data_IF_642080811578
#
_entry.id   IF_642080811578
#
_cell.length_a   1.000
_cell.length_b   1.000
_cell.length_c   1.000
_cell.angle_alpha   90.00
_cell.angle_beta   90.00
_cell.angle_gamma   90.00
#
_symmetry.space_group_name_H-M   'P 1'
#
loop_
_entity.id
_entity.type
_entity.pdbx_description
1 polymer ?
#
# COMPACT_ATOMS: atom_id res chain seq x y z
N UNK A 1 -38.34 19.63 36.11
CA UNK A 1 -40.08 19.87 35.09
C UNK A 1 -39.50 20.08 33.92
N UNK A 2 -39.12 21.82 34.25
CA UNK A 2 -38.74 22.15 32.87
C UNK A 2 -37.46 22.09 32.32
N UNK A 3 -36.46 20.83 32.47
CA UNK A 3 -34.88 20.64 32.07
C UNK A 3 -35.69 19.54 30.84
N UNK A 4 -36.41 18.49 31.34
CA UNK A 4 -37.24 17.53 30.53
C UNK A 4 -37.39 17.74 29.40
N UNK A 5 -38.71 18.99 29.38
CA UNK A 5 -39.58 19.31 28.51
C UNK A 5 -38.60 20.61 27.62
N UNK A 6 -37.49 20.67 27.61
CA UNK A 6 -36.44 21.73 26.99
C UNK A 6 -35.74 20.18 26.16
N UNK A 7 -35.75 19.05 26.63
CA UNK A 7 -34.99 18.52 26.00
C UNK A 7 -35.67 16.81 25.10
N UNK A 8 -36.90 16.99 25.27
CA UNK A 8 -37.98 16.44 24.68
C UNK A 8 -38.30 17.36 23.35
N UNK A 9 -38.69 18.54 23.23
CA UNK A 9 -38.56 19.52 22.48
C UNK A 9 -37.59 19.44 21.49
N UNK A 10 -36.71 19.60 22.17
CA UNK A 10 -35.43 19.61 21.02
C UNK A 10 -34.99 17.88 20.40
N UNK A 11 -35.79 17.18 20.86
CA UNK A 11 -35.67 15.91 20.34
C UNK A 11 -36.52 15.71 19.05
N UNK A 12 -37.61 16.76 19.23
CA UNK A 12 -38.68 16.73 18.67
C UNK A 12 -38.31 17.93 17.29
N UNK A 13 -37.89 18.47 17.16
CA UNK A 13 -37.04 19.45 17.06
C UNK A 13 -36.54 18.45 15.67
N UNK A 14 -35.06 17.43 16.16
CA UNK A 14 -34.67 16.98 15.35
C UNK A 14 -34.44 15.99 14.53
N UNK A 15 -36.19 15.36 15.09
CA UNK A 15 -36.65 14.51 14.35
C UNK A 15 -37.01 14.96 12.96
N UNK A 16 -37.62 16.25 13.05
CA UNK A 16 -38.03 17.25 12.13
C UNK A 16 -37.31 17.52 11.44
N UNK A 17 -36.04 17.83 11.39
CA UNK A 17 -35.12 18.31 10.47
C UNK A 17 -34.53 17.43 9.92
N UNK A 18 -34.37 15.78 10.38
CA UNK A 18 -34.22 14.20 10.33
C UNK A 18 -35.23 13.90 9.13
N UNK A 19 -36.42 14.51 9.12
CA UNK A 19 -37.96 14.33 8.23
C UNK A 19 -37.50 15.02 6.95
N UNK A 20 -37.24 16.24 7.13
CA UNK A 20 -36.99 17.83 5.95
C UNK A 20 -35.33 17.23 5.07
N UNK A 21 -34.09 16.66 5.74
CA UNK A 21 -33.75 16.12 5.23
C UNK A 21 -33.42 14.81 4.26
N UNK A 22 -34.96 13.75 4.89
CA UNK A 22 -34.81 12.55 4.38
C UNK A 22 -36.04 12.97 3.16
N UNK A 23 -36.63 14.14 3.14
CA UNK A 23 -37.91 14.12 2.23
C UNK A 23 -36.71 14.88 0.73
N UNK A 24 -35.60 15.10 1.05
CA UNK A 24 -34.95 15.94 -0.16
C UNK A 24 -35.13 17.66 -0.30
N UNK A 25 -34.31 17.94 -1.30
CA UNK A 25 -33.86 18.97 -2.10
C UNK A 25 -35.62 19.13 -3.16
N UNK A 26 -36.62 19.49 -2.53
CA UNK A 26 -37.57 19.93 -3.76
C UNK A 26 -37.25 20.72 -4.92
N UNK A 27 -37.27 19.85 -6.33
CA UNK A 27 -36.53 20.06 -7.35
C UNK A 27 -36.69 21.73 -7.83
N UNK A 28 -35.98 22.18 -8.28
CA UNK A 28 -36.07 24.00 -8.97
C UNK A 28 -36.69 24.88 -7.61
N UNK A 29 -35.93 25.77 -6.60
CA UNK A 29 -36.44 26.80 -6.10
C UNK A 29 -36.94 26.34 -5.05
N UNK A 30 -35.88 26.15 -3.80
CA UNK A 30 -35.87 26.43 -2.49
C UNK A 30 -36.93 28.34 -2.50
N UNK A 31 -38.18 28.36 -2.50
CA UNK A 31 -38.93 28.94 -1.62
C UNK A 31 -38.07 29.03 -0.15
N UNK A 32 -37.46 30.43 0.48
CA UNK A 32 -37.07 30.36 1.69
C UNK A 32 -38.50 30.70 2.42
N UNK A 33 -38.92 29.32 2.75
CA UNK A 33 -40.13 29.67 3.65
C UNK A 33 -39.74 30.30 4.99
N UNK A 34 -40.13 31.66 5.18
CA UNK A 34 -39.84 32.29 6.34
C UNK A 34 -40.05 31.16 7.41
N UNK A 35 -40.67 30.69 7.95
CA UNK A 35 -40.53 29.17 8.88
C UNK A 35 -39.10 28.73 9.13
N UNK A 36 -38.44 28.41 8.37
CA UNK A 36 -37.28 27.69 8.02
C UNK A 36 -36.15 28.39 8.77
N UNK A 37 -36.05 29.96 8.71
CA UNK A 37 -35.01 30.77 9.49
C UNK A 37 -34.58 29.91 10.91
N UNK A 38 -35.48 29.49 11.45
CA UNK A 38 -35.30 29.32 13.02
C UNK A 38 -34.17 27.99 13.33
N UNK A 39 -33.92 27.33 12.11
CA UNK A 39 -33.08 25.94 12.32
C UNK A 39 -32.01 26.61 11.79
N UNK A 40 -31.62 28.00 11.34
CA UNK A 40 -30.12 28.63 11.43
C UNK A 40 -29.07 28.69 12.24
N UNK A 41 -27.96 28.14 12.07
CA UNK A 41 -26.89 28.71 13.56
C UNK A 41 -26.73 29.86 13.73
N UNK A 42 -27.53 30.54 13.13
CA UNK A 42 -27.07 31.93 13.55
C UNK A 42 -28.45 32.72 14.46
N UNK A 43 -29.35 31.80 14.85
CA UNK A 43 -30.48 32.00 15.49
C UNK A 43 -30.34 30.98 16.97
N UNK A 44 -30.59 31.70 18.11
CA UNK A 44 -30.42 30.78 19.37
C UNK A 44 -31.01 29.16 19.39
N UNK A 45 -31.89 29.42 18.98
CA UNK A 45 -32.98 27.97 18.67
C UNK A 45 -32.14 27.06 18.41
N UNK A 46 -31.79 27.26 16.48
CA UNK A 46 -31.35 26.53 15.71
C UNK A 46 -29.44 26.07 15.74
N UNK A 47 -28.86 27.12 17.05
CA UNK A 47 -27.55 26.53 17.23
C UNK A 47 -27.51 25.79 18.61
N UNK A 48 -28.79 25.61 18.94
CA UNK A 48 -28.78 24.50 19.83
C UNK A 48 -29.17 23.46 19.48
N UNK A 49 -30.04 23.35 18.13
CA UNK A 49 -30.17 22.17 17.73
C UNK A 49 -29.36 21.80 16.93
N UNK A 50 -28.44 22.46 16.27
CA UNK A 50 -27.16 22.35 15.67
C UNK A 50 -26.17 21.83 16.47
N UNK A 51 -26.05 22.20 17.92
CA UNK A 51 -24.82 21.26 18.95
C UNK A 51 -25.26 19.85 19.33
N UNK A 52 -26.71 19.77 19.02
CA UNK A 52 -27.25 18.48 19.54
C UNK A 52 -26.91 17.52 18.28
N UNK A 53 -26.15 17.35 17.69
CA UNK A 53 -25.92 16.38 16.03
C UNK A 53 -24.29 16.42 16.80
N UNK A 54 -24.25 15.33 16.25
CA UNK A 54 -22.46 14.74 17.01
C UNK A 54 -22.36 14.56 14.93
N UNK A 55 -20.63 14.74 14.92
CA UNK A 55 -19.97 14.36 13.33
C UNK A 55 -20.59 13.46 12.79
N UNK A 56 -20.62 12.41 13.83
CA UNK A 56 -21.10 11.01 12.63
C UNK A 56 -22.01 11.11 12.30
N UNK A 57 -23.41 11.42 13.01
CA UNK A 57 -24.62 12.20 12.74
C UNK A 57 -24.51 12.54 11.78
N UNK A 58 -24.07 13.78 11.14
CA UNK A 58 -24.15 14.34 10.22
C UNK A 58 -23.83 14.03 9.06
N UNK A 59 -22.71 12.97 9.01
CA UNK A 59 -21.88 12.64 7.70
C UNK A 59 -22.64 11.42 7.37
N UNK A 60 -23.11 10.46 8.31
CA UNK A 60 -24.56 9.84 8.64
C UNK A 60 -25.78 10.17 7.09
N UNK A 61 -26.16 10.78 7.72
CA UNK A 61 -26.59 12.05 6.89
C UNK A 61 -26.65 11.82 5.21
N UNK A 62 -25.03 12.36 5.27
CA UNK A 62 -24.97 12.81 4.11
C UNK A 62 -24.34 11.43 3.17
N UNK A 63 -24.28 10.90 3.94
CA UNK A 63 -24.06 8.85 3.75
C UNK A 63 -25.82 8.06 2.72
N UNK A 64 -26.06 8.75 4.16
CA UNK A 64 -27.92 8.24 3.10
C UNK A 64 -28.41 9.33 2.20
N UNK A 65 -27.78 10.44 2.14
CA UNK A 65 -28.33 11.19 0.50
C UNK A 65 -27.59 11.15 -0.63
N UNK A 66 -25.87 10.18 -0.31
CA UNK A 66 -25.37 9.38 -1.56
C UNK A 66 -25.80 8.40 -1.92
N UNK A 67 -26.56 7.34 -1.13
CA UNK A 67 -26.95 6.13 -1.16
C UNK A 67 -28.21 6.60 -2.09
N UNK A 68 -28.86 7.34 -1.76
CA UNK A 68 -30.63 8.04 -1.99
C UNK A 68 -30.45 8.34 -3.92
N UNK A 69 -29.39 9.03 -3.92
CA UNK A 69 -28.93 9.75 -5.02
C UNK A 69 -28.03 8.32 -6.36
N UNK A 70 -27.62 7.77 -5.37
CA UNK A 70 -26.62 6.86 -6.25
C UNK A 70 -25.50 7.52 -6.35
N UNK A 71 -24.83 8.40 -6.09
CA UNK A 71 -23.53 8.96 -6.10
C UNK A 71 -23.54 10.52 -5.29
N UNK A 72 -21.96 10.98 -4.94
CA UNK A 72 -21.70 12.02 -4.09
C UNK A 72 -22.58 13.10 -4.37
N UNK A 73 -23.47 13.96 -3.56
CA UNK A 73 -24.19 14.54 -3.30
C UNK A 73 -23.39 15.88 -3.70
N UNK A 74 -24.27 17.03 -4.69
CA UNK A 74 -23.83 18.06 -5.04
C UNK A 74 -24.48 19.13 -3.55
N UNK A 75 -23.90 20.34 -3.11
CA UNK A 75 -24.33 21.28 -1.95
C UNK A 75 -26.22 21.58 -2.64
N UNK A 76 -26.64 21.59 -3.64
CA UNK A 76 -27.62 21.74 -4.01
C UNK A 76 -28.38 20.30 -4.02
N UNK A 77 -28.09 19.24 -4.10
CA UNK A 77 -29.15 18.18 -3.85
C UNK A 77 -29.51 17.95 -2.50
N UNK A 78 -28.74 18.54 -1.37
CA UNK A 78 -29.34 17.98 -0.23
C UNK A 78 -29.65 19.37 0.43
N UNK A 79 -30.37 19.42 1.39
CA UNK A 79 -31.08 20.40 2.19
C UNK A 79 -30.79 21.38 2.87
N UNK A 80 -30.92 22.39 2.74
CA UNK A 80 -30.38 23.50 3.12
C UNK A 80 -29.87 23.10 4.55
N UNK A 81 -30.72 22.48 5.47
CA UNK A 81 -29.87 22.53 7.25
C UNK A 81 -28.79 21.98 7.12
N UNK A 82 -28.79 20.84 6.30
CA UNK A 82 -27.54 19.63 6.07
C UNK A 82 -26.25 20.55 5.73
N UNK A 83 -26.52 21.18 4.40
CA UNK A 83 -25.48 21.75 3.80
C UNK A 83 -24.61 22.95 4.81
N UNK A 84 -25.85 23.13 5.36
CA UNK A 84 -25.21 24.12 6.78
C UNK A 84 -24.17 23.86 7.30
N UNK A 85 -25.01 23.05 8.30
CA UNK A 85 -23.96 22.48 9.44
C UNK A 85 -22.90 21.89 9.16
N UNK A 86 -23.00 20.84 7.75
CA UNK A 86 -21.82 20.34 7.27
C UNK A 86 -20.63 21.18 7.07
N UNK A 87 -20.90 22.23 6.19
CA UNK A 87 -20.01 23.57 6.05
C UNK A 87 -19.21 24.34 7.02
N UNK A 88 -20.10 24.33 8.39
CA UNK A 88 -19.54 24.72 9.66
C UNK A 88 -18.88 24.08 9.89
N UNK A 89 -19.25 22.46 10.21
CA UNK A 89 -18.37 21.69 10.73
C UNK A 89 -16.59 21.42 10.16
N UNK A 90 -17.39 20.73 9.75
CA UNK A 90 -16.22 20.19 8.05
C UNK A 90 -15.27 21.48 7.22
N UNK A 91 -15.22 22.90 7.24
CA UNK A 91 -15.19 23.98 6.96
C UNK A 91 -15.36 24.48 5.32
N UNK A 92 -16.15 23.08 4.75
CA UNK A 92 -16.03 23.54 3.08
C UNK A 92 -17.11 21.91 2.76
N UNK A 93 -17.77 22.12 1.50
CA UNK A 93 -18.53 21.08 1.20
C UNK A 93 -17.59 19.63 0.83
N UNK A 94 -16.66 20.02 -0.36
CA UNK A 94 -15.42 18.90 -0.47
C UNK A 94 -14.63 18.14 1.01
N UNK A 95 -15.02 19.05 2.27
CA UNK A 95 -14.59 18.74 3.17
C UNK A 95 -15.21 17.93 3.87
N UNK A 96 -16.72 17.71 3.78
CA UNK A 96 -17.73 17.08 4.37
C UNK A 96 -17.96 15.57 4.03
N UNK A 97 -17.59 15.91 2.39
CA UNK A 97 -17.88 14.55 1.15
C UNK A 97 -16.32 13.49 1.49
N UNK A 98 -15.21 14.49 2.24
CA UNK A 98 -14.00 13.04 2.36
C UNK A 98 -13.82 13.05 3.67
N UNK A 99 -14.86 13.21 4.91
CA UNK A 99 -15.25 13.04 6.11
C UNK A 99 -16.08 11.86 5.98
N UNK A 100 -16.78 12.31 4.85
CA UNK A 100 -18.35 11.43 5.18
C UNK A 100 -17.33 9.61 3.96
N UNK A 101 -16.32 9.66 3.73
CA UNK A 101 -16.10 8.68 2.19
C UNK A 101 -16.22 8.92 1.29
N UNK A 102 -16.61 9.89 0.97
CA UNK A 102 -17.74 10.23 -0.72
C UNK A 102 -16.58 10.72 -1.68
N UNK A 103 -16.70 10.85 -2.82
CA UNK A 103 -16.12 11.69 -3.92
C UNK A 103 -16.39 13.05 -3.93
N UNK A 104 -15.32 13.61 -4.29
CA UNK A 104 -15.37 14.78 -4.20
C UNK A 104 -15.70 15.31 -5.50
N UNK A 105 -15.97 14.51 -6.31
CA UNK A 105 -16.65 14.26 -7.95
C UNK A 105 -18.41 14.63 -7.88
N UNK A 106 -19.08 15.84 -7.10
CA UNK A 106 -20.52 15.56 -7.16
C UNK A 106 -21.07 15.85 -7.58
N UNK A 107 -22.24 15.48 -7.53
CA UNK A 107 -23.28 15.89 -8.65
C UNK A 107 -23.98 14.91 -9.75
N UNK A 108 -24.76 15.31 -10.43
CA UNK A 108 -25.36 14.36 -11.48
C UNK A 108 -24.15 13.92 -12.48
N UNK A 109 -23.09 14.47 -12.58
CA UNK A 109 -22.15 14.53 -13.41
C UNK A 109 -20.43 13.57 -12.59
N UNK A 110 -21.29 13.20 -11.65
CA UNK A 110 -20.23 13.04 -10.77
C UNK A 110 -20.43 11.41 -11.42
N UNK A 111 -18.94 10.55 -10.38
CA UNK A 111 -19.21 8.94 -11.04
C UNK A 111 -20.59 8.27 -10.11
N UNK A 112 -21.21 7.64 -10.19
CA UNK A 112 -21.96 6.77 -9.70
C UNK A 112 -21.09 5.80 -8.49
N UNK A 113 -21.54 5.61 -7.28
CA UNK A 113 -21.23 4.67 -6.13
C UNK A 113 -21.04 3.57 -6.86
N UNK A 114 -21.97 2.68 -7.37
CA UNK A 114 -21.94 1.62 -7.87
C UNK A 114 -20.57 1.47 -9.32
N UNK A 115 -20.67 2.71 -9.38
CA UNK A 115 -19.93 2.52 -11.04
C UNK A 115 -17.96 2.79 -10.35
N UNK A 116 -17.79 3.54 -9.40
CA UNK A 116 -16.85 3.67 -8.54
C UNK A 116 -16.46 2.51 -7.87
N UNK A 117 -17.77 1.71 -7.22
CA UNK A 117 -17.27 0.07 -6.43
C UNK A 117 -16.63 -0.79 -7.47
N UNK A 118 -17.64 -1.29 -9.00
CA UNK A 118 -17.30 -1.70 -9.91
C UNK A 118 -15.80 -1.69 -10.76
N UNK A 119 -15.24 -0.40 -10.32
CA UNK A 119 -13.83 -0.35 -10.89
C UNK A 119 -13.01 -0.40 -9.70
N UNK A 120 -13.28 -0.11 -8.33
CA UNK A 120 -12.40 -0.76 -7.54
C UNK A 120 -12.37 -2.35 -7.32
N UNK A 121 -13.30 -3.41 -7.59
CA UNK A 121 -13.22 -4.53 -8.06
C UNK A 121 -12.67 -5.29 -9.20
N UNK A 122 -12.84 -4.16 -9.83
CA UNK A 122 -11.95 -4.38 -11.50
C UNK A 122 -10.44 -4.18 -11.41
N UNK A 123 -10.23 -2.79 -10.69
CA UNK A 123 -9.02 -2.87 -9.89
C UNK A 123 -7.98 -3.93 -9.18
N UNK A 124 -9.01 -4.47 -7.93
CA UNK A 124 -8.42 -5.30 -7.16
C UNK A 124 -8.43 -6.38 -7.97
N UNK A 125 -9.60 -7.24 -8.75
CA UNK A 125 -9.12 -8.36 -9.79
C UNK A 125 -7.92 -8.31 -10.12
N UNK A 126 -7.36 -7.32 -11.29
CA UNK A 126 -5.99 -7.07 -11.69
C UNK A 126 -4.87 -7.74 -10.95
N UNK A 127 -4.36 -6.55 -9.39
CA UNK A 127 -4.23 -6.77 -8.50
C UNK A 127 -3.93 -8.21 -8.08
N UNK A 128 -4.79 -8.85 -7.75
CA UNK A 128 -5.25 -10.38 -7.41
C UNK A 128 -4.29 -11.56 -8.65
N UNK A 129 -4.45 -10.91 -10.14
CA UNK A 129 -4.17 -11.36 -11.16
C UNK A 129 -2.46 -11.38 -11.19
N UNK A 130 -1.75 -10.24 -10.99
CA UNK A 130 -0.28 -9.71 -10.47
C UNK A 130 0.04 -10.67 -9.24
N UNK A 131 -0.77 -10.69 -8.56
CA UNK A 131 -0.15 -11.70 -6.93
C UNK A 131 -0.40 -13.20 -7.69
N UNK A 132 -1.36 -13.84 -8.23
CA UNK A 132 -1.39 -15.10 -8.73
C UNK A 132 -0.28 -15.55 -9.63
N UNK A 133 -0.10 -14.60 -10.46
CA UNK A 133 1.31 -14.61 -11.26
C UNK A 133 2.96 -14.76 -10.64
N UNK A 134 2.66 -13.94 -9.68
CA UNK A 134 3.73 -13.94 -9.29
C UNK A 134 3.82 -15.77 -8.04
N UNK A 135 2.77 -16.18 -7.62
CA UNK A 135 2.49 -16.93 -7.00
C UNK A 135 3.24 -18.48 -7.88
N UNK A 136 2.67 -18.58 -8.83
CA UNK A 136 2.74 -19.24 -10.24
C UNK A 136 4.48 -19.17 -10.57
N UNK A 137 4.97 -18.00 -10.79
CA UNK A 137 6.58 -18.06 -10.90
C UNK A 137 7.19 -18.06 -9.70
N UNK A 138 6.91 -18.23 -8.67
CA UNK A 138 7.92 -18.27 -7.41
C UNK A 138 8.78 -17.07 -7.28
N UNK A 139 8.52 -16.04 -8.76
CA UNK A 139 9.33 -14.66 -8.10
C UNK A 139 8.35 -13.24 -8.98
N UNK A 140 9.67 -12.41 -8.43
CA UNK A 140 8.66 -10.97 -9.17
C UNK A 140 8.17 -10.98 -10.71
N UNK A 141 7.15 -10.89 -11.31
CA UNK A 141 6.69 -10.86 -12.30
C UNK A 141 7.14 -9.25 -13.02
N UNK A 142 7.96 -9.68 -14.10
CA UNK A 142 8.54 -8.00 -14.78
C UNK A 142 7.24 -7.66 -15.76
N UNK A 143 7.42 -6.28 -15.28
CA UNK A 143 5.76 -5.48 -16.28
C UNK A 143 5.17 -5.96 -17.72
N UNK A 144 6.83 -6.23 -18.03
CA UNK A 144 6.12 -6.84 -20.08
C UNK A 144 5.64 -8.22 -20.03
N UNK A 145 5.55 -9.05 -18.88
CA UNK A 145 4.65 -10.07 -18.68
C UNK A 145 3.32 -9.90 -18.40
N UNK A 146 2.87 -8.60 -18.48
CA UNK A 146 1.15 -8.41 -17.70
C UNK A 146 1.23 -6.86 -19.06
N UNK A 147 1.36 -6.96 -19.80
CA UNK A 147 1.43 -5.38 -20.52
C UNK A 147 0.29 -4.63 -20.24
N UNK A 148 -0.95 -5.57 -20.62
CA UNK A 148 -2.37 -4.94 -20.29
C UNK A 148 -2.81 -4.74 -19.35
N UNK A 149 -2.45 -5.50 -18.09
CA UNK A 149 -2.85 -4.83 -16.23
C UNK A 149 -1.94 -3.51 -16.35
N UNK A 150 -0.57 -3.44 -17.29
CA UNK A 150 -0.07 -1.78 -16.66
C UNK A 150 -0.69 -1.07 -17.62
N UNK A 151 -1.37 -1.45 -18.58
CA UNK A 151 -2.20 -0.53 -19.34
C UNK A 151 -3.08 0.29 -18.70
N UNK A 152 -3.77 -0.80 -18.36
CA UNK A 152 -5.29 -0.20 -17.05
C UNK A 152 -4.68 0.42 -16.02
N UNK A 153 -3.78 -0.13 -15.14
CA UNK A 153 -3.69 0.24 -13.91
C UNK A 153 -2.60 1.95 -13.66
N UNK A 154 -2.29 2.34 -15.17
CA UNK A 154 -1.58 3.57 -14.93
C UNK A 154 -2.38 4.72 -14.59
N UNK A 155 -3.77 4.74 -14.50
CA UNK A 155 -4.32 5.98 -13.84
C UNK A 155 -4.19 6.17 -12.27
N UNK A 156 -3.97 4.66 -11.77
CA UNK A 156 -4.07 4.55 -10.34
C UNK A 156 -2.65 4.54 -9.81
N UNK A 157 -1.75 3.93 -10.46
CA UNK A 157 -0.08 3.93 -9.94
C UNK A 157 0.80 4.34 -10.95
N UNK A 158 2.13 4.51 -10.73
CA UNK A 158 2.70 5.37 -11.35
C UNK A 158 3.95 4.50 -11.64
N UNK A 159 4.46 3.49 -11.18
CA UNK A 159 5.12 2.63 -11.03
C UNK A 159 4.87 1.43 -10.94
N UNK A 160 5.73 0.21 -11.34
CA UNK A 160 5.07 -1.46 -11.48
C UNK A 160 5.59 -2.02 -9.86
N UNK A 161 6.63 -1.06 -9.55
CA UNK A 161 6.57 -1.28 -7.71
C UNK A 161 5.50 -0.99 -7.19
N UNK A 162 5.04 0.04 -6.86
CA UNK A 162 3.35 0.52 -6.18
C UNK A 162 2.88 -0.37 -6.68
N UNK A 163 2.72 -1.48 -7.77
CA UNK A 163 1.94 -2.12 -8.30
C UNK A 163 1.91 -3.64 -7.40
N UNK A 164 3.05 -4.02 -7.64
CA UNK A 164 3.56 -5.17 -6.74
C UNK A 164 3.45 -5.15 -5.34
N UNK A 165 3.39 -3.95 -4.97
CA UNK A 165 3.46 -3.71 -3.08
C UNK A 165 1.52 -3.36 -2.86
N UNK A 166 0.77 -2.69 -3.90
CA UNK A 166 -0.59 -2.91 -4.13
C UNK A 166 -1.25 -4.27 -4.13
N UNK A 167 -0.27 -5.29 -4.50
CA UNK A 167 -0.90 -6.71 -4.95
C UNK A 167 -0.32 -7.66 -3.96
N UNK A 168 0.32 -7.22 -3.34
CA UNK A 168 0.69 -8.29 -1.86
C UNK A 168 1.71 -9.08 -2.67
N UNK A 169 2.64 -8.87 -3.09
CA UNK A 169 3.25 -10.36 -4.13
C UNK A 169 4.55 -10.63 -3.26
N UNK A 170 5.04 -9.97 -2.25
CA UNK A 170 6.23 -10.76 -1.32
C UNK A 170 5.62 -11.87 -0.48
N UNK A 171 4.31 -11.55 0.29
CA UNK A 171 2.99 -12.38 0.66
C UNK A 171 2.96 -13.50 0.28
N UNK A 172 2.40 -13.53 -1.12
CA UNK A 172 1.89 -14.24 -2.46
C UNK A 172 3.27 -15.57 -2.47
N UNK A 173 4.83 -14.90 -2.58
CA UNK A 173 5.76 -15.79 -3.50
C UNK A 173 6.28 -16.70 -2.11
N UNK A 174 5.39 -16.28 -0.70
CA UNK A 174 6.05 -16.92 0.40
C UNK A 174 5.46 -18.35 0.94
N UNK A 175 4.17 -18.14 0.16
CA UNK A 175 3.34 -19.36 0.60
C UNK A 175 3.67 -20.97 -0.13
N UNK A 176 4.57 -20.33 -1.10
CA UNK A 176 4.87 -22.01 -1.77
C UNK A 176 6.31 -22.36 -1.25
N UNK A 177 6.86 -22.31 -0.10
CA UNK A 177 7.72 -22.21 0.22
C UNK A 177 8.17 -23.39 1.31
N UNK A 178 8.56 -24.75 0.69
CA UNK A 178 8.41 -26.25 1.44
C UNK A 178 9.66 -26.55 1.08
N UNK A 179 10.01 -27.66 1.68
CA UNK A 179 11.56 -28.68 2.30
C UNK A 179 11.10 -29.59 1.19
N UNK A 180 11.52 -30.05 0.72
CA UNK A 180 11.45 -31.98 -0.15
C UNK A 180 12.18 -32.96 0.75
N UNK A 181 11.12 -33.66 0.94
CA UNK A 181 11.53 -34.51 1.79
C UNK A 181 12.40 -35.66 1.47
N UNK A 182 11.64 -36.24 0.58
CA UNK A 182 12.15 -37.31 -0.52
C UNK A 182 13.20 -36.52 -1.67
N UNK A 183 14.39 -36.88 -1.65
CA UNK A 183 15.15 -36.22 -2.31
C UNK A 183 15.70 -37.19 -2.80
N UNK A 184 16.82 -37.83 -4.02
CA UNK A 184 16.96 -38.59 -4.07
C UNK A 184 18.62 -38.05 -4.85
N UNK A 185 19.41 -39.33 -5.05
CA UNK A 185 20.97 -39.23 -4.53
C UNK A 185 21.35 -37.78 -6.03
N UNK A 186 20.99 -37.62 -6.87
CA UNK A 186 20.94 -36.76 -7.78
C UNK A 186 21.16 -35.16 -7.35
N UNK A 187 19.88 -35.67 -7.17
CA UNK A 187 19.15 -34.25 -6.59
C UNK A 187 20.06 -33.52 -4.84
N UNK A 188 19.99 -34.70 -4.26
CA UNK A 188 21.23 -34.08 -3.38
C UNK A 188 22.32 -33.77 -3.69
N UNK A 189 23.13 -34.08 -4.38
CA UNK A 189 24.34 -33.85 -5.38
C UNK A 189 24.24 -32.77 -5.81
N UNK A 190 23.05 -32.41 -6.65
CA UNK A 190 23.13 -31.00 -7.41
C UNK A 190 22.93 -30.25 -5.95
N UNK A 191 22.22 -29.75 -5.05
CA UNK A 191 22.04 -29.32 -3.96
C UNK A 191 23.34 -29.03 -2.99
N UNK A 192 24.21 -30.15 -3.06
CA UNK A 192 25.73 -29.84 -2.23
C UNK A 192 26.35 -29.00 -2.86
N UNK A 193 26.26 -29.03 -4.45
CA UNK A 193 27.28 -28.19 -5.41
C UNK A 193 27.03 -26.82 -5.45
N UNK A 194 25.75 -26.60 -5.05
CA UNK A 194 24.73 -25.39 -4.74
C UNK A 194 25.30 -24.87 -3.57
N UNK A 195 25.36 -25.38 -2.48
CA UNK A 195 25.66 -24.84 -1.04
C UNK A 195 27.24 -24.56 -1.45
N UNK A 196 27.97 -25.41 -2.06
CA UNK A 196 29.62 -25.31 -1.97
C UNK A 196 29.96 -23.67 -2.93
N UNK A 197 29.04 -23.56 -3.96
CA UNK A 197 29.28 -22.47 -4.47
C UNK A 197 28.66 -20.97 -4.04
N UNK A 198 27.65 -21.14 -2.45
CA UNK A 198 27.22 -20.25 -1.73
C UNK A 198 27.95 -19.84 -0.95
N UNK A 199 28.75 -20.93 -0.57
CA UNK A 199 29.64 -21.12 0.81
C UNK A 199 31.40 -20.15 -0.13
N UNK A 200 31.44 -20.58 -1.32
CA UNK A 200 32.53 -19.62 -2.03
C UNK A 200 31.87 -18.55 -2.38
N UNK A 201 31.37 -18.26 -2.30
CA UNK A 201 30.51 -16.56 -2.79
C UNK A 201 30.18 -15.81 -1.34
N UNK A 202 30.06 -16.38 -0.13
CA UNK A 202 29.84 -15.93 0.91
C UNK A 202 28.73 -15.42 0.75
N UNK A 203 28.17 -15.95 0.22
CA UNK A 203 26.43 -15.69 -0.10
C UNK A 203 25.16 -16.07 -1.08
N UNK A 204 23.75 -16.04 -1.36
CA UNK A 204 23.51 -16.59 -2.09
C UNK A 204 23.55 -16.43 -3.46
N UNK A 205 23.84 -17.52 -4.68
CA UNK A 205 24.49 -17.61 -5.76
C UNK A 205 23.24 -16.61 -6.64
N UNK A 206 23.26 -16.07 -7.87
CA UNK A 206 22.45 -15.48 -8.80
C UNK A 206 22.24 -16.60 -9.60
N UNK A 207 20.93 -16.48 -10.21
CA UNK A 207 21.31 -17.61 -11.17
C UNK A 207 21.54 -17.57 -12.31
N UNK A 208 22.42 -16.84 -12.80
CA UNK A 208 23.24 -16.63 -13.58
C UNK A 208 24.94 -17.06 -13.12
N UNK A 209 25.29 -17.54 -12.02
CA UNK A 209 26.42 -17.81 -11.45
C UNK A 209 26.44 -19.61 -11.34
N UNK A 210 24.80 -19.94 -11.82
CA UNK A 210 25.24 -20.87 -11.76
C UNK A 210 25.52 -21.96 -13.03
N UNK A 211 26.30 -23.45 -13.33
CA UNK A 211 26.27 -23.54 -14.55
C UNK A 211 24.72 -24.28 -14.75
N UNK A 212 24.31 -24.05 -16.51
CA UNK A 212 23.03 -24.43 -17.24
C UNK A 212 22.46 -25.43 -17.10
N UNK A 213 23.05 -26.10 -17.18
CA UNK A 213 22.64 -28.04 -17.18
C UNK A 213 22.30 -28.34 -15.91
N UNK A 214 23.02 -27.56 -14.25
CA UNK A 214 22.39 -27.90 -13.06
C UNK A 214 21.90 -27.04 -12.81
N UNK A 215 21.68 -25.69 -13.26
CA UNK A 215 20.19 -24.96 -12.68
C UNK A 215 18.95 -25.37 -13.34
N UNK A 216 19.20 -26.23 -14.53
CA UNK A 216 18.01 -26.51 -15.38
C UNK A 216 17.29 -27.70 -15.29
N UNK A 217 17.63 -28.54 -14.54
CA UNK A 217 17.46 -29.24 -13.75
C UNK A 217 16.89 -29.23 -12.50
N UNK A 218 17.84 -28.43 -11.36
CA UNK A 218 16.94 -28.14 -9.86
C UNK A 218 16.09 -27.48 -10.45
N UNK A 219 15.53 -26.55 -11.31
CA UNK A 219 14.15 -25.63 -11.68
C UNK A 219 13.09 -26.54 -11.85
N UNK A 220 13.55 -27.69 -12.93
CA UNK A 220 12.69 -28.78 -13.39
C UNK A 220 12.10 -29.42 -12.43
N UNK A 221 12.48 -29.72 -11.24
CA UNK A 221 12.59 -30.31 -9.82
C UNK A 221 11.69 -29.26 -8.98
N UNK A 222 12.40 -28.90 -8.84
CA UNK A 222 11.90 -27.68 -7.89
C UNK A 222 10.51 -26.53 -7.61
N UNK A 223 10.86 -25.97 -9.49
CA UNK A 223 9.72 -25.17 -9.93
C UNK A 223 10.34 -23.89 -10.40
N UNK A 224 11.25 -23.05 -9.14
CA UNK A 224 11.31 -21.24 -8.74
C UNK A 224 12.52 -21.28 -8.62
N UNK A 225 13.78 -20.81 -8.74
CA UNK A 225 15.12 -20.31 -8.08
C UNK A 225 15.28 -20.11 -6.66
N UNK A 226 13.88 -19.50 -6.30
CA UNK A 226 13.40 -18.86 -4.95
C UNK A 226 13.07 -20.66 -3.93
N UNK A 227 12.79 -21.79 -4.67
CA UNK A 227 12.43 -23.28 -4.04
C UNK A 227 13.71 -23.23 -3.82
N UNK A 228 14.50 -23.42 -5.28
CA UNK A 228 15.42 -24.21 -4.94
C UNK A 228 16.93 -23.94 -4.01
N UNK A 229 16.71 -22.27 -3.84
CA UNK A 229 17.41 -22.14 -2.66
C UNK A 229 16.95 -22.11 -1.79
N UNK A 230 15.27 -22.33 -1.56
CA UNK A 230 14.98 -22.55 -0.16
C UNK A 230 15.22 -24.16 0.64
N UNK A 231 15.35 -25.19 -0.37
CA UNK A 231 16.07 -26.80 -0.16
C UNK A 231 17.62 -26.28 0.67
N UNK A 232 18.11 -25.21 0.71
CA UNK A 232 19.40 -25.29 1.02
C UNK A 232 19.63 -23.72 2.17
N UNK A 233 18.10 -23.36 2.75
CA UNK A 233 18.14 -22.51 3.66
C UNK A 233 18.75 -21.12 3.47
N UNK A 234 18.61 -21.03 1.71
CA UNK A 234 19.11 -19.81 1.40
C UNK A 234 17.67 -19.18 1.03
N UNK A 235 17.76 -17.62 0.56
CA UNK A 235 17.04 -16.49 0.34
C UNK A 235 17.74 -16.11 -1.24
N UNK A 236 16.60 -15.89 -2.34
CA UNK A 236 17.41 -15.20 -3.44
C UNK A 236 18.10 -13.79 -3.14
N UNK A 237 19.33 -12.92 -3.60
CA UNK A 237 19.54 -11.90 -3.75
C UNK A 237 18.29 -10.78 -4.41
N UNK A 238 18.01 -10.09 -3.59
CA UNK A 238 16.87 -9.28 -3.80
C UNK A 238 17.17 -7.64 -4.15
N UNK A 239 16.37 -7.07 -5.04
CA UNK A 239 16.61 -5.37 -5.41
C UNK A 239 16.15 -5.07 -4.49
N UNK A 240 17.11 -3.68 -3.50
CA UNK A 240 16.82 -2.90 -2.57
C UNK A 240 15.14 -2.51 -3.27
N UNK A 241 15.16 -1.94 -3.75
CA UNK A 241 13.73 -0.90 -4.82
C UNK A 241 13.73 -1.99 -6.14
N UNK A 242 13.40 -2.96 -6.15
CA UNK A 242 12.90 -3.73 -7.44
C UNK A 242 11.60 -2.48 -8.62
N UNK A 243 11.96 -2.04 -9.60
CA UNK A 243 10.85 -1.47 -9.97
C UNK A 243 10.35 -0.13 -9.69
N UNK A 244 11.03 0.53 -8.69
CA UNK A 244 10.59 1.71 -8.29
C UNK A 244 10.78 3.16 -8.98
N UNK A 245 11.32 2.88 -10.27
CA UNK A 245 11.36 3.70 -10.92
C UNK A 245 11.39 3.17 -12.98
N UNK A 246 10.45 1.82 -12.88
CA UNK A 246 10.13 0.94 -13.60
C UNK A 246 8.65 2.04 -14.36
N UNK A 247 8.26 2.73 -15.06
CA UNK A 247 7.05 3.44 -15.55
C UNK A 247 6.03 1.79 -16.05
N UNK A 248 5.11 2.25 -15.65
CA UNK A 248 3.68 1.42 -16.45
C UNK A 248 3.81 1.21 -17.64
N UNK A 249 3.86 2.62 -18.68
CA UNK A 249 4.11 2.65 -19.57
C UNK A 249 5.72 3.71 -20.21
N UNK A 250 6.33 2.83 -21.11
CA UNK A 250 7.68 3.21 -21.86
C UNK A 250 7.20 4.26 -22.46
N UNK A 251 7.83 5.16 -22.46
CA UNK A 251 8.31 6.51 -23.87
C UNK A 251 8.89 5.82 -24.98
N UNK A 252 8.44 5.73 -26.10
CA UNK A 252 8.98 5.76 -27.39
C UNK A 252 10.60 6.27 -27.14
N UNK A 253 11.50 5.43 -26.62
CA UNK A 253 12.93 5.99 -26.89
C UNK A 253 14.04 5.71 -25.44
N UNK A 254 13.47 5.16 -24.64
CA UNK A 254 14.12 4.64 -23.48
C UNK A 254 14.75 3.35 -23.67
N UNK A 255 16.07 3.32 -24.09
CA UNK A 255 17.41 2.42 -23.91
C UNK A 255 17.02 1.46 -22.66
N UNK A 256 17.04 0.23 -22.48
CA UNK A 256 16.71 -0.70 -21.30
C UNK A 256 18.54 -0.54 -20.62
N UNK A 257 17.80 0.24 -19.43
CA UNK A 257 19.11 0.24 -17.84
C UNK A 257 19.93 -1.21 -18.28
N UNK A 258 20.89 -1.68 -18.95
CA UNK A 258 21.36 -2.61 -19.32
C UNK A 258 21.61 -3.24 -17.51
N UNK A 259 21.63 -4.54 -17.53
CA UNK A 259 21.52 -5.55 -15.83
C UNK A 259 23.39 -4.93 -15.71
N UNK A 260 23.25 -4.32 -14.89
CA UNK A 260 24.83 -4.18 -13.93
C UNK A 260 24.68 -5.38 -13.05
N UNK A 261 25.51 -5.91 -13.31
CA UNK A 261 25.72 -7.71 -12.32
C UNK A 261 26.66 -7.22 -11.25
N UNK A 262 26.61 -5.77 -10.51
CA UNK A 262 27.08 -5.38 -9.80
C UNK A 262 25.84 -5.17 -8.44
N UNK A 263 26.28 -5.72 -7.49
CA UNK A 263 24.90 -6.31 -6.17
C UNK A 263 24.74 -5.20 -5.27
N UNK A 264 25.47 -3.59 -5.55
CA UNK A 264 25.33 -2.52 -5.11
C UNK A 264 23.90 -2.14 -4.64
N UNK A 265 23.13 -2.16 -5.69
CA UNK A 265 21.76 -2.23 -5.12
C UNK A 265 20.68 -3.68 -4.81
N UNK A 266 21.43 -4.29 -4.18
CA UNK A 266 21.02 -5.73 -3.29
C UNK A 266 21.16 -5.55 -2.13
N UNK A 267 19.87 -6.64 -1.46
CA UNK A 267 19.90 -7.29 -0.09
C UNK A 267 20.35 -8.72 -0.27
N UNK A 268 21.42 -9.19 0.67
CA UNK A 268 21.47 -10.43 0.56
C UNK A 268 22.31 -10.68 1.91
N UNK A 269 21.91 -11.79 2.26
CA UNK A 269 22.76 -12.14 3.72
C UNK A 269 24.01 -13.01 3.20
N UNK A 270 24.81 -12.58 3.96
CA UNK A 270 26.26 -13.00 4.02
C UNK A 270 26.29 -14.25 4.94
N UNK A 271 26.65 -15.55 4.55
CA UNK A 271 26.84 -16.58 4.81
C UNK A 271 27.96 -16.59 6.26
N UNK A 272 28.38 -16.39 6.07
CA UNK A 272 30.06 -16.19 6.95
C UNK A 272 30.24 -14.37 7.40
N UNK A 273 30.37 -14.18 8.72
CA UNK A 273 31.08 -13.20 8.79
C UNK A 273 32.46 -12.97 9.64
N UNK A 274 33.67 -12.35 8.80
CA UNK A 274 34.92 -12.35 9.54
C UNK A 274 34.62 -11.36 10.69
N UNK A 275 35.45 -11.83 11.60
CA UNK A 275 35.59 -11.04 12.77
C UNK A 275 35.24 -9.60 13.06
N UNK A 276 36.28 -9.02 11.84
CA UNK A 276 35.59 -7.61 12.15
C UNK A 276 34.62 -6.51 11.59
N UNK A 277 34.08 -7.48 10.34
CA UNK A 277 32.73 -7.55 10.34
C UNK A 277 31.81 -7.22 11.27
N UNK A 278 31.78 -8.44 11.99
CA UNK A 278 30.84 -8.80 13.02
C UNK A 278 31.23 -7.96 14.53
N UNK A 279 32.12 -6.91 14.66
CA UNK A 279 32.34 -6.18 15.19
C UNK A 279 31.76 -4.65 15.15
N UNK A 280 32.07 -4.42 13.94
CA UNK A 280 31.53 -3.44 12.97
C UNK A 280 30.13 -3.11 13.26
N UNK A 281 29.34 -4.26 12.91
CA UNK A 281 27.63 -4.67 12.79
C UNK A 281 27.48 -4.65 14.51
N UNK A 282 28.13 -5.47 14.84
CA UNK A 282 28.06 -4.88 16.40
C UNK A 282 27.34 -3.64 17.01
N UNK A 283 28.77 -2.71 16.92
CA UNK A 283 28.76 -1.31 17.16
C UNK A 283 27.43 -1.03 16.49
N UNK A 284 26.91 -1.13 15.08
CA UNK A 284 26.17 -0.32 14.41
C UNK A 284 24.66 -0.72 15.47
N UNK A 285 24.77 -1.96 15.67
CA UNK A 285 23.35 -2.48 16.80
C UNK A 285 23.32 -1.57 18.09
N UNK A 286 24.14 -1.02 18.43
CA UNK A 286 24.56 -0.63 20.04
C UNK A 286 24.00 0.71 19.31
N UNK A 287 24.44 1.59 18.55
CA UNK A 287 23.51 2.72 17.91
C UNK A 287 22.36 2.89 17.70
N UNK A 288 21.92 1.61 17.28
CA UNK A 288 20.57 1.74 17.09
C UNK A 288 19.56 1.33 17.81
N UNK A 289 20.14 1.06 19.03
CA UNK A 289 19.52 0.38 20.22
C UNK A 289 19.59 2.12 20.73
N UNK A 290 20.37 2.53 20.96
CA UNK A 290 20.78 3.91 21.77
C UNK A 290 19.54 5.05 20.96
N UNK A 291 19.65 5.23 19.83
CA UNK A 291 18.98 5.81 18.92
C UNK A 291 16.97 5.38 18.62
N UNK A 292 16.85 4.28 18.97
CA UNK A 292 15.34 3.79 18.59
C UNK A 292 15.15 4.08 17.54
N UNK A 293 16.11 3.73 16.43
CA UNK A 293 15.84 4.19 14.95
C UNK A 293 17.25 3.41 14.03
N UNK A 294 16.96 3.12 12.98
CA UNK A 294 18.71 2.65 12.24
C UNK A 294 19.50 4.20 11.97
N UNK A 295 20.76 3.79 12.44
CA UNK A 295 21.72 5.34 12.27
C UNK A 295 21.60 5.49 10.49
N UNK A 296 21.73 6.55 10.41
CA UNK A 296 21.96 7.89 9.67
C UNK A 296 23.63 7.31 8.87
N UNK A 297 24.18 7.86 7.73
CA UNK A 297 25.03 7.20 7.26
C UNK A 297 26.09 8.28 7.91
N UNK A 298 25.87 9.39 8.77
CA UNK A 298 26.66 10.24 9.26
C UNK A 298 27.21 9.85 10.79
N UNK A 299 25.94 9.45 11.11
CA UNK A 299 26.36 8.70 12.62
C UNK A 299 26.89 7.78 13.13
N UNK A 300 27.66 7.30 12.28
CA UNK A 300 28.36 6.25 12.21
C UNK A 300 29.64 6.46 11.54
N UNK A 301 31.15 6.06 12.02
CA UNK A 301 32.17 6.83 12.05
C UNK A 301 32.35 6.18 10.60
N UNK A 302 33.05 7.22 9.71
CA UNK A 302 33.26 6.90 8.25
C UNK A 302 33.98 5.86 8.11
N UNK A 303 35.21 5.53 9.07
CA UNK A 303 35.91 3.61 8.52
C UNK A 303 35.03 2.57 8.90
N UNK A 304 34.42 2.29 10.25
CA UNK A 304 33.53 1.21 9.90
C UNK A 304 32.66 1.34 8.81
N UNK A 305 32.14 2.27 8.49
CA UNK A 305 30.84 2.61 6.93
C UNK A 305 31.36 2.05 5.86
N UNK A 306 33.06 2.85 5.75
CA UNK A 306 33.78 1.92 4.33
C UNK A 306 34.14 0.31 4.53
N UNK A 307 34.28 0.14 5.60
CA UNK A 307 34.40 -1.63 6.03
C UNK A 307 33.23 -2.34 5.39
N UNK A 308 32.41 -1.74 6.57
CA UNK A 308 30.86 -2.53 6.05
C UNK A 308 30.49 -2.34 4.43
N UNK A 309 30.56 -1.07 4.02
CA UNK A 309 29.78 -1.27 2.37
C UNK A 309 30.80 -1.84 1.70
N UNK A 310 32.42 -2.24 2.56
CA UNK A 310 33.11 -3.20 1.34
C UNK A 310 32.67 -4.59 1.43
N UNK A 311 32.30 -5.00 2.87
CA UNK A 311 32.38 -6.20 3.11
C UNK A 311 30.32 -6.94 2.71
N UNK A 312 29.74 -5.86 3.03
CA UNK A 312 28.46 -6.37 2.80
C UNK A 312 28.00 -5.95 1.43
N UNK A 313 28.95 -5.51 0.76
CA UNK A 313 28.36 -4.57 -0.57
C UNK A 313 28.26 -3.45 -0.90
N UNK A 314 26.81 -2.92 0.03
CA UNK A 314 26.59 -1.51 0.46
C UNK A 314 26.14 -1.11 1.93
N UNK A 315 25.98 -0.28 1.98
CA UNK A 315 25.54 0.25 3.51
C UNK A 315 24.13 -0.14 3.74
N UNK A 316 23.25 -0.19 2.86
CA UNK A 316 21.83 -0.42 2.92
C UNK A 316 21.99 -2.50 3.39
N UNK A 317 22.83 -3.01 2.51
CA UNK A 317 23.06 -3.96 2.58
C UNK A 317 23.52 -4.74 4.19
N UNK A 318 24.57 -3.63 4.63
CA UNK A 318 24.86 -3.67 6.06
C UNK A 318 23.98 -3.56 7.18
N UNK A 319 22.85 -3.12 6.66
CA UNK A 319 21.95 -2.64 7.74
C UNK A 319 20.86 -3.55 7.66
N UNK A 320 20.63 -4.50 6.49
CA UNK A 320 20.09 -5.35 5.82
C UNK A 320 20.37 -6.67 6.78
N UNK A 321 21.79 -6.74 7.17
CA UNK A 321 22.65 -7.67 7.83
C UNK A 321 22.19 -7.86 9.09
N UNK A 322 21.55 -6.82 9.70
CA UNK A 322 21.02 -6.52 11.07
C UNK A 322 19.68 -6.62 11.56
N UNK A 323 18.92 -6.91 9.99
CA UNK A 323 17.55 -6.98 9.89
C UNK A 323 17.01 -5.62 9.78
N UNK A 324 17.55 -4.76 9.23
CA UNK A 324 17.02 -3.75 9.44
C UNK A 324 16.87 -3.01 7.74
N UNK A 325 15.19 -2.34 7.50
CA UNK A 325 15.26 -1.97 6.53
C UNK A 325 15.62 -0.64 6.67
N UNK A 326 15.64 0.26 6.06
CA UNK A 326 15.67 1.47 5.22
C UNK A 326 14.19 1.79 5.11
N UNK A 327 13.48 2.74 5.82
CA UNK A 327 11.97 3.04 6.08
C UNK A 327 12.33 3.88 4.62
N UNK A 328 11.12 3.67 3.68
CA UNK A 328 11.09 4.43 2.18
C UNK A 328 11.29 5.77 2.53
#
# INVERSE_FOLDING_TARGET
MMGDNNKNQLQEQKKMILNMIAEGSKSHGEVFDKDDSRYSVDTEEGAQIYASFSDEELLDLLRESAQRLGYSPSQGEVHWILRTYLKTRFKNWPGALRAAGLSRSAGRGGMFLEQTAQKNEEYQHMLDQVRSMAEQLGRIPHPSELPEICRKLKKRYRTWGEVLAAAGVEEAMAVHLQKEENLKDDELRMLQELRALAKRLNRSPLRSEMEQVLRESLLRRFGSWRNVLYQIDLEPVQRITPFVNAPLQRGKGHKRAAHRQELYDCHYRLLKLDPQTAEDLELVRKLMQQLGRPPNRQEVPPEIRKRLQKACGSWSNALFQLGLQENP
#
